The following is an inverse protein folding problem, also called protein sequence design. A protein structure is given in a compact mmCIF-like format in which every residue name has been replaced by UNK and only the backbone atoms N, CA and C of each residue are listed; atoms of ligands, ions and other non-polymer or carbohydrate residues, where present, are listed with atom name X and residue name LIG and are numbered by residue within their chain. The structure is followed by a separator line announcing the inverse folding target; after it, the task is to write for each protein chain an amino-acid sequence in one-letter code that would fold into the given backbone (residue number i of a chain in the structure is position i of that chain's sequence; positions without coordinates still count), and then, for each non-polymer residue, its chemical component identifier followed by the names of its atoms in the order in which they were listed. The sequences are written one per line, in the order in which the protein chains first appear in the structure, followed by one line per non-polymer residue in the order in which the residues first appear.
data_IF_620462414112
#
_entry.id   IF_620462414112
#
_cell.length_a   1.000
_cell.length_b   1.000
_cell.length_c   1.000
_cell.angle_alpha   90.00
_cell.angle_beta   90.00
_cell.angle_gamma   90.00
#
_symmetry.space_group_name_H-M   'P 1'
#
loop_
_entity.id
_entity.type
_entity.pdbx_description
1 polymer ?
#
# COMPACT_ATOMS: atom_id res chain seq x y z
N UNK A 1 38.77 30.19 -42.96
CA UNK A 1 37.85 29.28 -42.80
C UNK A 1 36.93 27.92 -42.51
N UNK A 2 37.75 28.06 -41.03
CA UNK A 2 37.84 26.80 -39.93
C UNK A 2 36.33 26.81 -38.99
N UNK A 3 36.01 27.41 -38.70
CA UNK A 3 35.39 27.98 -37.38
C UNK A 3 34.02 27.53 -38.04
N UNK A 4 33.49 26.82 -39.13
CA UNK A 4 32.30 26.59 -38.80
C UNK A 4 31.97 24.70 -38.58
N UNK A 5 33.11 24.43 -38.52
CA UNK A 5 33.19 22.66 -38.01
C UNK A 5 32.69 22.58 -37.01
N UNK A 6 33.06 22.98 -36.06
CA UNK A 6 32.81 22.52 -34.63
C UNK A 6 31.27 22.65 -34.48
N UNK A 7 30.09 24.10 -34.97
CA UNK A 7 29.26 23.65 -34.50
C UNK A 7 28.04 22.87 -35.12
N UNK A 8 28.58 21.96 -36.17
CA UNK A 8 27.49 20.99 -36.89
C UNK A 8 27.40 19.84 -35.71
N UNK A 9 28.65 19.40 -35.56
CA UNK A 9 28.85 18.43 -34.41
C UNK A 9 28.41 18.38 -33.61
N UNK A 10 28.12 19.69 -32.95
CA UNK A 10 27.54 19.97 -31.92
C UNK A 10 26.58 19.66 -31.72
N UNK A 11 25.68 19.99 -32.74
CA UNK A 11 23.81 19.86 -33.16
C UNK A 11 23.63 18.43 -33.10
N UNK A 12 24.27 17.51 -34.40
CA UNK A 12 23.84 16.22 -34.43
C UNK A 12 24.01 15.20 -32.86
N UNK A 13 25.11 15.91 -32.04
CA UNK A 13 24.77 15.12 -30.56
C UNK A 13 23.59 15.33 -29.94
N UNK A 14 23.29 16.93 -29.71
CA UNK A 14 22.34 17.15 -29.25
C UNK A 14 20.66 16.46 -29.71
N UNK A 15 21.05 16.29 -31.17
CA UNK A 15 19.66 15.50 -31.99
C UNK A 15 19.64 14.12 -31.83
N UNK A 16 20.90 13.29 -31.29
CA UNK A 16 20.81 12.20 -30.78
C UNK A 16 20.65 12.31 -29.89
N UNK A 17 20.71 12.93 -28.23
CA UNK A 17 20.01 12.62 -27.08
C UNK A 17 18.87 13.39 -27.17
N UNK A 18 18.34 13.82 -28.16
CA UNK A 18 16.78 13.77 -27.78
C UNK A 18 16.33 12.72 -28.33
N UNK A 19 16.60 12.48 -29.22
CA UNK A 19 15.55 11.50 -30.28
C UNK A 19 15.91 9.80 -28.99
N UNK A 20 16.72 10.12 -28.56
CA UNK A 20 17.01 8.86 -27.43
C UNK A 20 15.52 9.19 -26.04
N UNK A 21 15.50 10.71 -25.46
CA UNK A 21 14.86 11.03 -24.92
C UNK A 21 13.00 11.13 -25.47
N UNK A 22 12.67 11.37 -26.89
CA UNK A 22 11.46 10.74 -27.31
C UNK A 22 11.68 9.50 -27.26
N UNK A 23 12.89 8.85 -27.73
CA UNK A 23 11.98 7.44 -27.67
C UNK A 23 11.72 6.73 -26.05
N UNK A 24 12.64 7.60 -24.97
CA UNK A 24 11.99 6.78 -23.62
C UNK A 24 10.72 7.66 -23.10
N UNK A 25 10.27 8.62 -23.59
CA UNK A 25 8.58 9.87 -23.33
C UNK A 25 7.98 9.22 -24.43
N UNK A 26 7.99 8.12 -25.49
CA UNK A 26 6.70 7.77 -26.52
C UNK A 26 6.04 6.83 -25.95
N UNK A 27 5.56 5.89 -24.88
CA UNK A 27 4.51 5.29 -24.44
C UNK A 27 3.76 6.37 -23.84
N UNK A 28 4.31 7.54 -22.83
CA UNK A 28 3.43 8.70 -22.58
C UNK A 28 3.10 9.69 -23.08
N UNK A 29 4.04 9.89 -23.91
CA UNK A 29 2.97 10.72 -25.14
C UNK A 29 1.94 10.25 -26.07
N UNK A 30 2.16 8.70 -26.19
CA UNK A 30 0.82 8.34 -27.14
C UNK A 30 -0.46 7.99 -26.06
N UNK A 31 -0.25 8.12 -24.52
CA UNK A 31 -1.04 7.74 -23.83
C UNK A 31 -1.75 8.97 -23.30
N UNK A 32 -0.99 10.91 -23.63
CA UNK A 32 -1.24 11.96 -23.03
C UNK A 32 -1.09 11.86 -21.73
N UNK A 33 -0.19 11.16 -21.23
CA UNK A 33 0.47 11.24 -20.33
C UNK A 33 1.51 12.03 -19.49
N UNK A 34 1.98 12.93 -20.84
CA UNK A 34 3.24 13.57 -20.62
C UNK A 34 2.85 15.15 -20.49
N UNK A 35 3.04 15.61 -18.80
CA UNK A 35 2.93 16.97 -18.65
C UNK A 35 3.10 18.25 -20.08
N UNK A 36 2.79 19.09 -20.12
CA UNK A 36 2.32 19.83 -21.70
C UNK A 36 3.79 20.47 -21.97
N UNK A 37 4.95 20.82 -20.95
CA UNK A 37 5.99 20.85 -21.55
C UNK A 37 6.55 20.46 -22.09
N UNK A 38 6.56 18.58 -21.70
CA UNK A 38 7.23 17.46 -22.17
C UNK A 38 6.58 17.36 -23.62
N UNK A 39 5.12 17.64 -23.75
CA UNK A 39 4.25 17.47 -25.07
C UNK A 39 5.06 18.13 -25.57
N UNK A 40 5.26 19.67 -25.64
CA UNK A 40 5.62 20.28 -26.40
C UNK A 40 7.27 20.17 -26.74
N UNK A 41 8.25 19.70 -26.22
CA UNK A 41 9.08 19.65 -26.53
C UNK A 41 9.55 18.37 -27.68
N UNK A 42 8.58 17.11 -27.38
CA UNK A 42 8.50 16.16 -28.29
C UNK A 42 8.19 16.56 -29.48
N UNK A 43 6.83 17.16 -29.02
CA UNK A 43 6.08 17.83 -30.60
C UNK A 43 7.53 18.98 -31.76
N UNK A 44 8.10 19.60 -30.28
CA UNK A 44 9.01 20.47 -31.63
C UNK A 44 10.12 19.69 -32.18
N UNK A 45 10.31 18.79 -31.83
CA UNK A 45 11.45 17.71 -31.88
C UNK A 45 10.69 16.47 -33.62
N UNK A 46 9.59 16.43 -32.84
CA UNK A 46 8.94 15.49 -34.30
C UNK A 46 8.59 16.69 -35.59
N UNK A 47 8.63 17.50 -35.88
CA UNK A 47 8.90 18.78 -36.33
C UNK A 47 10.23 18.63 -37.30
N UNK A 48 11.41 18.67 -36.55
CA UNK A 48 12.77 18.44 -37.16
C UNK A 48 13.25 17.22 -37.48
N UNK A 49 12.77 16.00 -37.16
CA UNK A 49 13.55 14.75 -37.06
C UNK A 49 12.57 13.81 -37.58
N UNK A 50 12.36 13.61 -38.96
CA UNK A 50 11.81 12.34 -39.36
C UNK A 50 11.33 10.85 -39.42
N UNK A 51 12.84 10.73 -38.70
CA UNK A 51 12.79 9.26 -37.39
C UNK A 51 11.91 9.35 -36.97
N UNK A 52 11.94 10.00 -36.13
CA UNK A 52 11.35 10.22 -34.93
C UNK A 52 10.04 10.28 -35.58
N UNK A 53 9.60 11.31 -35.98
CA UNK A 53 8.37 11.29 -36.68
C UNK A 53 7.73 10.18 -37.27
N UNK A 54 8.07 9.23 -37.85
CA UNK A 54 7.94 8.01 -38.58
C UNK A 54 7.56 6.77 -37.18
N UNK A 55 8.22 6.43 -36.54
CA UNK A 55 8.56 5.66 -35.61
C UNK A 55 7.08 5.91 -34.43
N UNK A 56 6.64 7.41 -34.50
CA UNK A 56 5.77 7.93 -33.49
C UNK A 56 4.80 7.36 -34.59
N UNK A 57 4.23 7.27 -35.77
CA UNK A 57 3.46 7.08 -36.30
C UNK A 57 3.25 5.85 -37.21
N UNK A 58 3.86 4.80 -36.77
CA UNK A 58 4.41 3.53 -36.93
C UNK A 58 3.61 2.86 -35.24
N UNK A 59 4.14 3.90 -33.87
CA UNK A 59 3.26 3.30 -32.64
C UNK A 59 1.96 3.43 -32.56
N UNK A 60 1.37 4.81 -33.18
CA UNK A 60 0.36 5.34 -33.69
C UNK A 60 -0.26 4.18 -34.22
N UNK A 61 0.25 3.49 -35.17
CA UNK A 61 -0.72 2.24 -36.16
C UNK A 61 -0.85 1.30 -35.51
N UNK A 62 -0.32 0.73 -34.25
CA UNK A 62 0.02 -0.61 -33.91
C UNK A 62 -0.92 -0.40 -32.75
N UNK A 63 -0.65 0.94 -31.45
CA UNK A 63 -1.60 1.05 -30.74
C UNK A 63 -3.25 0.82 -31.56
N UNK A 64 -3.73 2.00 -32.73
CA UNK A 64 -4.78 1.84 -32.82
C UNK A 64 -5.35 -0.02 -33.30
N UNK A 65 -4.75 -0.64 -33.87
CA UNK A 65 -4.77 -2.01 -34.90
C UNK A 65 -4.63 -2.93 -33.18
N UNK A 66 -4.00 -2.70 -32.23
CA UNK A 66 -4.33 -3.28 -30.48
C UNK A 66 -5.83 -3.16 -29.80
N UNK A 67 -6.15 -1.69 -30.46
CA UNK A 67 -7.69 -1.11 -30.23
C UNK A 67 -8.28 -2.07 -30.85
N UNK A 68 -8.37 -2.04 -32.12
CA UNK A 68 -9.63 -2.51 -32.82
C UNK A 68 -9.58 -4.16 -32.66
N UNK A 69 -8.86 -4.69 -32.26
CA UNK A 69 -8.78 -6.05 -32.06
C UNK A 69 -9.34 -6.27 -30.75
N UNK A 70 -8.96 -5.27 -29.82
CA UNK A 70 -9.33 -5.32 -28.42
C UNK A 70 -11.28 -4.92 -28.50
N UNK A 71 -11.28 -4.24 -29.11
CA UNK A 71 -12.58 -3.62 -29.48
C UNK A 71 -13.66 -4.58 -30.10
N UNK A 72 -13.16 -6.03 -30.68
CA UNK A 72 -13.59 -6.85 -31.46
C UNK A 72 -13.79 -7.85 -30.25
N UNK A 73 -12.76 -8.10 -29.34
CA UNK A 73 -12.60 -9.08 -27.84
C UNK A 73 -13.15 -8.98 -26.83
N UNK A 74 -13.95 -7.56 -26.94
CA UNK A 74 -14.68 -7.47 -25.51
C UNK A 74 -15.68 -7.24 -25.98
N UNK A 75 -16.76 -8.56 -25.46
CA UNK A 75 -17.76 -8.28 -25.56
C UNK A 75 -18.72 -7.37 -25.41
N UNK A 76 -18.99 -6.30 -26.14
CA UNK A 76 -19.96 -5.08 -26.22
C UNK A 76 -20.98 -5.94 -25.05
N UNK A 77 -20.90 -5.08 -23.85
CA UNK A 77 -21.32 -5.33 -23.02
C UNK A 77 -22.74 -4.95 -23.65
N UNK A 78 -23.50 -5.54 -23.24
CA UNK A 78 -24.89 -5.60 -23.65
C UNK A 78 -25.73 -4.05 -23.15
N UNK A 79 -26.50 -3.43 -24.49
CA UNK A 79 -26.99 -2.32 -23.59
C UNK A 79 -27.65 -2.15 -22.20
N UNK A 80 -28.06 -3.38 -21.76
CA UNK A 80 -28.93 -3.45 -19.93
C UNK A 80 -27.57 -3.58 -19.38
N UNK A 81 -26.46 -4.46 -19.54
CA UNK A 81 -25.43 -4.34 -18.77
C UNK A 81 -24.44 -2.55 -18.56
N UNK A 82 -24.27 -1.98 -19.76
CA UNK A 82 -23.91 -0.94 -19.69
C UNK A 82 -24.79 0.03 -19.13
N UNK A 83 -25.66 0.17 -19.28
CA UNK A 83 -26.91 0.46 -18.48
C UNK A 83 -26.81 0.80 -16.79
N UNK A 84 -26.74 -0.48 -16.43
CA UNK A 84 -27.13 -1.30 -15.23
C UNK A 84 -25.22 -0.32 -14.48
N UNK A 85 -24.25 -0.22 -15.27
CA UNK A 85 -23.24 0.10 -14.38
C UNK A 85 -22.68 1.58 -14.31
N UNK A 86 -23.36 2.31 -15.97
CA UNK A 86 -23.76 4.05 -15.63
C UNK A 86 -24.89 4.03 -14.61
N UNK A 87 -26.26 3.33 -14.72
CA UNK A 87 -27.19 3.97 -12.87
C UNK A 87 -25.97 3.25 -11.96
N UNK A 88 -25.16 2.46 -11.71
CA UNK A 88 -24.40 2.45 -10.13
C UNK A 88 -23.33 3.49 -10.08
N UNK A 89 -22.45 3.62 -11.28
CA UNK A 89 -21.63 4.44 -11.14
C UNK A 89 -22.43 5.90 -10.95
N UNK A 90 -23.59 6.75 -11.43
CA UNK A 90 -24.31 7.77 -11.39
C UNK A 90 -25.01 7.69 -9.76
N UNK A 91 -25.17 6.47 -9.26
CA UNK A 91 -25.36 6.31 -7.95
C UNK A 91 -24.76 6.68 -7.00
N UNK A 92 -23.47 6.03 -7.09
CA UNK A 92 -22.43 6.13 -6.67
C UNK A 92 -21.74 7.79 -5.94
N UNK A 93 -21.65 8.24 -7.41
CA UNK A 93 -21.30 9.98 -8.02
C UNK A 93 -22.34 10.35 -6.98
N UNK A 94 -24.01 10.58 -7.11
CA UNK A 94 -24.88 11.38 -6.66
C UNK A 94 -24.67 11.28 -4.98
N UNK A 95 -24.69 9.47 -4.16
CA UNK A 95 -23.99 9.80 -3.23
C UNK A 95 -22.78 10.41 -2.23
N UNK A 96 -21.95 10.87 -3.21
CA UNK A 96 -20.54 11.11 -3.23
C UNK A 96 -20.76 12.46 -2.97
N UNK A 97 -21.61 13.52 -4.16
CA UNK A 97 -22.17 14.93 -4.15
C UNK A 97 -22.79 15.23 -3.06
N UNK A 98 -23.54 14.32 -2.70
CA UNK A 98 -24.64 14.42 -0.96
C UNK A 98 -23.90 14.56 0.02
N UNK A 99 -23.28 13.40 0.32
CA UNK A 99 -22.65 13.21 1.21
C UNK A 99 -21.65 14.46 1.28
N UNK A 100 -20.98 15.16 0.62
CA UNK A 100 -20.05 16.19 0.04
C UNK A 100 -20.81 17.62 1.04
N UNK A 101 -22.02 17.70 0.41
CA UNK A 101 -23.38 18.89 0.84
C UNK A 101 -23.77 18.82 1.88
N UNK A 102 -23.68 17.50 2.60
CA UNK A 102 -24.75 17.22 3.71
C UNK A 102 -23.66 17.40 4.77
N UNK A 103 -22.41 16.84 4.82
CA UNK A 103 -20.76 17.26 5.42
C UNK A 103 -20.70 18.30 5.81
N UNK A 104 -20.92 19.61 4.94
CA UNK A 104 -20.62 20.64 4.88
C UNK A 104 -21.79 21.18 5.83
N UNK A 105 -22.99 21.12 5.40
CA UNK A 105 -24.11 21.81 6.87
C UNK A 105 -24.26 21.11 7.76
N UNK A 106 -23.64 20.04 8.04
CA UNK A 106 -23.64 19.74 9.47
C UNK A 106 -22.27 19.92 10.31
N UNK A 107 -21.21 19.98 9.38
CA UNK A 107 -19.88 20.92 10.28
C UNK A 107 -20.46 21.86 10.68
N UNK A 108 -21.36 23.08 9.69
CA UNK A 108 -21.74 24.28 10.33
C UNK A 108 -22.71 24.79 11.37
N UNK A 109 -22.94 23.23 11.14
CA UNK A 109 -24.34 23.03 12.10
C UNK A 109 -23.83 22.97 13.67
N UNK A 110 -23.29 22.03 13.62
CA UNK A 110 -21.81 21.41 14.39
C UNK A 110 -21.34 22.74 15.28
N UNK A 111 -20.51 23.74 14.26
CA UNK A 111 -19.88 25.13 14.74
C UNK A 111 -21.09 25.67 15.04
N UNK A 112 -22.15 25.96 15.30
CA UNK A 112 -23.30 26.79 15.26
C UNK A 112 -23.66 26.57 16.97
N UNK A 113 -24.20 24.87 16.54
CA UNK A 113 -24.60 24.29 18.19
C UNK A 113 -22.84 24.47 19.09
N UNK A 114 -21.88 24.21 18.91
CA UNK A 114 -21.61 24.17 19.86
C UNK A 114 -20.72 25.90 20.64
N UNK A 115 -21.04 27.00 19.77
CA UNK A 115 -20.55 28.45 19.77
C UNK A 115 -22.34 28.50 20.77
N UNK A 116 -23.44 28.26 20.58
CA UNK A 116 -24.36 28.22 21.35
C UNK A 116 -24.04 27.67 22.74
N UNK A 117 -23.91 26.32 22.70
CA UNK A 117 -23.87 26.12 24.11
C UNK A 117 -22.46 26.50 25.27
N UNK A 118 -21.10 27.28 24.15
CA UNK A 118 -20.13 27.73 24.75
C UNK A 118 -20.89 29.14 25.30
N UNK A 119 -21.63 29.94 24.56
CA UNK A 119 -21.55 31.66 24.84
C UNK A 119 -22.98 31.18 26.16
N UNK A 120 -23.66 29.99 26.16
CA UNK A 120 -24.99 29.80 26.88
C UNK A 120 -24.51 28.88 28.63
N UNK A 121 -23.65 28.40 28.20
CA UNK A 121 -22.68 27.67 28.90
C UNK A 121 -21.89 28.81 30.48
N UNK A 122 -21.26 29.71 29.58
CA UNK A 122 -20.21 30.60 29.77
C UNK A 122 -21.64 32.05 30.95
N UNK A 123 -22.51 32.08 30.47
CA UNK A 123 -23.29 32.98 30.42
C UNK A 123 -24.30 32.10 32.23
N UNK A 124 -24.59 30.66 31.92
CA UNK A 124 -24.94 30.18 33.32
C UNK A 124 -23.92 29.69 34.35
N UNK A 125 -22.40 29.75 33.65
CA UNK A 125 -21.34 29.20 34.60
C UNK A 125 -21.00 30.59 35.78
N UNK A 126 -21.08 31.96 34.87
CA UNK A 126 -20.95 33.36 35.48
C UNK A 126 -21.64 33.64 36.80
N UNK A 127 -23.16 33.32 36.27
CA UNK A 127 -24.36 33.37 37.00
C UNK A 127 -24.58 32.72 38.26
N UNK A 128 -23.60 31.31 38.25
CA UNK A 128 -23.86 30.33 39.32
C UNK A 128 -22.69 30.45 40.24
N UNK A 129 -21.60 30.83 39.00
CA UNK A 129 -20.53 30.80 40.78
C UNK A 129 -19.66 31.45 40.92
N UNK A 130 -19.94 32.60 39.92
CA UNK A 130 -19.45 34.01 40.80
C UNK A 130 -19.89 34.84 42.23
N UNK A 131 -20.88 34.40 42.34
CA UNK A 131 -21.64 34.51 43.93
C UNK A 131 -20.44 33.93 45.02
N UNK A 132 -20.52 32.72 44.95
CA UNK A 132 -19.82 31.91 45.41
C UNK A 132 -18.14 32.72 45.21
N UNK A 133 -17.65 32.80 44.56
CA UNK A 133 -15.99 33.11 44.48
C UNK A 133 -16.27 35.05 44.83
N UNK A 134 -17.13 35.79 45.48
CA UNK A 134 -16.80 37.16 45.93
C UNK A 134 -16.95 36.79 47.06
N UNK A 135 -18.00 35.82 47.76
CA UNK A 135 -17.89 35.68 49.46
C UNK A 135 -16.11 35.38 49.98
N UNK A 136 -15.34 35.35 49.07
CA UNK A 136 -14.59 34.83 49.87
C UNK A 136 -13.37 36.36 50.22
N UNK A 137 -14.67 37.11 51.06
CA UNK A 137 -13.78 38.33 51.68
C UNK A 137 -13.45 38.00 53.21
N UNK A 138 -12.02 37.80 53.61
CA UNK A 138 -11.81 37.83 55.24
C UNK A 138 -11.50 36.66 55.53
N UNK A 139 -10.59 35.78 55.67
CA UNK A 139 -9.35 35.46 56.61
C UNK A 139 -8.10 35.37 56.43
N UNK A 140 -7.63 37.01 56.53
CA UNK A 140 -5.96 37.03 56.72
C UNK A 140 -5.47 36.07 58.08
N UNK A 141 -5.12 35.01 57.76
CA UNK A 141 -3.97 34.30 58.54
C UNK A 141 -2.80 33.94 57.81
N UNK A 142 -2.43 35.10 58.28
CA UNK A 142 -0.46 34.88 58.22
C UNK A 142 -0.24 33.46 58.93
N UNK A 143 0.51 32.87 58.03
CA UNK A 143 1.21 31.85 58.24
C UNK A 143 2.39 30.67 56.71
N UNK A 144 3.48 31.91 57.46
CA UNK A 144 4.34 31.17 56.74
C UNK A 144 4.76 29.94 57.42
N UNK A 145 4.54 28.72 56.55
CA UNK A 145 6.15 27.36 56.86
C UNK A 145 6.59 27.22 55.54
N UNK A 146 8.13 27.43 54.99
CA UNK A 146 9.08 26.35 55.29
C UNK A 146 9.15 25.54 54.00
N UNK A 147 10.26 26.00 53.43
CA UNK A 147 10.86 25.24 52.34
C UNK A 147 11.11 23.55 52.98
N UNK A 148 10.48 22.65 52.06
CA UNK A 148 10.57 21.57 52.83
C UNK A 148 12.04 20.77 51.28
N UNK A 149 12.67 20.77 51.83
CA UNK A 149 14.23 20.30 50.99
C UNK A 149 13.70 18.71 50.25
N UNK A 150 13.99 18.59 49.22
CA UNK A 150 13.74 17.69 48.53
C UNK A 150 15.22 16.52 48.60
N UNK A 151 15.57 15.60 49.29
CA UNK A 151 16.92 14.93 48.66
C UNK A 151 16.74 13.91 47.26
N UNK A 152 18.28 13.81 47.02
CA UNK A 152 17.98 13.43 45.77
C UNK A 152 18.10 11.99 45.70
N UNK A 153 17.22 11.29 44.38
CA UNK A 153 17.29 9.87 43.73
C UNK A 153 18.57 9.03 44.17
N UNK A 154 18.53 7.70 45.21
CA UNK A 154 19.76 7.39 44.77
C UNK A 154 19.17 5.87 43.55
N UNK A 155 20.40 5.01 43.22
CA UNK A 155 20.80 4.11 42.03
C UNK A 155 19.69 3.07 42.49
N UNK A 156 18.93 3.07 41.62
CA UNK A 156 18.15 1.88 41.31
C UNK A 156 18.73 0.70 41.47
N UNK A 157 18.93 -0.16 42.00
CA UNK A 157 19.70 -2.07 41.84
C UNK A 157 19.16 -2.88 41.16
N UNK A 158 19.35 -3.59 40.62
CA UNK A 158 19.24 -4.76 39.20
C UNK A 158 19.19 -5.54 39.85
N UNK A 159 17.86 -6.43 39.89
CA UNK A 159 18.11 -7.42 39.91
C UNK A 159 18.30 -8.56 39.15
N UNK A 160 19.51 -9.19 39.61
CA UNK A 160 19.89 -9.98 38.60
C UNK A 160 19.04 -11.73 39.05
N UNK A 161 18.65 -12.30 37.79
CA UNK A 161 17.69 -13.47 38.03
C UNK A 161 18.25 -14.16 37.31
N UNK A 162 19.08 -14.96 38.18
CA UNK A 162 20.10 -16.90 37.74
C UNK A 162 18.95 -17.43 36.37
N UNK A 163 20.09 -18.15 35.64
CA UNK A 163 19.42 -19.08 34.58
C UNK A 163 18.35 -20.23 35.41
N UNK A 164 17.38 -20.46 34.78
CA UNK A 164 16.19 -21.91 35.02
C UNK A 164 17.09 -22.55 33.71
N UNK A 165 16.83 -23.95 34.48
CA UNK A 165 17.59 -25.20 33.61
C UNK A 165 16.85 -25.48 32.33
N UNK A 166 17.06 -26.35 31.36
CA UNK A 166 15.98 -26.69 30.79
C UNK A 166 15.54 -28.00 30.99
N UNK A 167 13.99 -27.84 30.66
CA UNK A 167 13.39 -28.96 31.05
C UNK A 167 13.56 -29.75 30.05
N UNK A 168 13.25 -31.01 29.80
CA UNK A 168 13.27 -32.05 28.88
C UNK A 168 12.18 -32.10 27.65
N UNK A 169 11.86 -31.39 26.92
CA UNK A 169 10.73 -31.58 25.51
C UNK A 169 10.79 -32.93 25.25
N UNK A 170 9.31 -33.46 25.80
CA UNK A 170 8.95 -34.45 25.39
C UNK A 170 8.79 -34.40 23.82
N UNK A 171 9.13 -35.47 23.45
CA UNK A 171 8.88 -35.29 21.76
C UNK A 171 7.66 -35.68 21.09
N UNK A 172 6.38 -34.52 21.06
CA UNK A 172 5.35 -34.99 20.37
C UNK A 172 5.72 -35.55 19.23
N UNK A 173 5.02 -36.63 18.23
CA UNK A 173 5.65 -36.83 17.34
C UNK A 173 4.06 -36.29 16.72
N UNK A 174 4.65 -35.34 15.86
CA UNK A 174 4.15 -34.53 14.78
C UNK A 174 3.35 -36.02 13.63
N UNK A 175 2.45 -36.20 13.70
CA UNK A 175 1.99 -37.05 12.50
C UNK A 175 2.37 -36.62 11.26
N UNK A 176 2.89 -36.96 10.33
CA UNK A 176 2.90 -36.20 8.77
C UNK A 176 2.22 -35.85 8.10
N UNK A 177 2.03 -34.93 7.66
CA UNK A 177 0.61 -34.52 6.99
C UNK A 177 0.46 -35.27 5.66
N UNK A 178 -0.95 -35.80 5.43
CA UNK A 178 -1.24 -36.80 4.44
C UNK A 178 -0.32 -36.22 3.50
N UNK A 179 -0.02 -37.37 2.20
CA UNK A 179 0.88 -37.00 0.91
C UNK A 179 -0.06 -36.36 -0.33
N UNK A 180 0.12 -35.80 -0.54
CA UNK A 180 -0.66 -35.36 -1.68
C UNK A 180 -0.81 -35.75 -2.68
N UNK A 181 -1.38 -37.54 -3.20
CA UNK A 181 -1.40 -38.06 -4.29
C UNK A 181 -2.61 -37.59 -5.40
N UNK A 182 -2.67 -36.74 -6.59
CA UNK A 182 -3.01 -36.49 -8.01
C UNK A 182 -3.28 -35.56 -8.63
N UNK A 183 -2.92 -34.99 -9.28
CA UNK A 183 -3.20 -33.27 -10.03
C UNK A 183 -4.30 -33.19 -10.95
N UNK A 184 -5.30 -32.43 -10.35
CA UNK A 184 -5.87 -32.26 -11.72
C UNK A 184 -6.64 -32.62 -12.90
N UNK A 185 -7.85 -33.21 -12.76
CA UNK A 185 -8.49 -33.52 -13.37
C UNK A 185 -10.28 -32.63 -13.53
N UNK A 186 -10.54 -31.76 -12.98
CA UNK A 186 -12.00 -31.12 -13.22
C UNK A 186 -11.88 -29.97 -12.57
N UNK A 187 -11.80 -28.88 -13.50
CA UNK A 187 -11.78 -27.57 -13.58
C UNK A 187 -12.85 -26.82 -12.47
N UNK A 188 -12.68 -27.43 -10.90
CA UNK A 188 -12.89 -27.41 -9.36
C UNK A 188 -11.93 -26.43 -9.63
N UNK A 189 -12.67 -24.90 -9.17
CA UNK A 189 -11.27 -24.16 -8.38
C UNK A 189 -11.42 -24.12 -7.04
N UNK A 190 -10.41 -24.22 -6.83
CA UNK A 190 -9.74 -24.72 -5.56
C UNK A 190 -10.26 -23.75 -4.61
N UNK A 191 -10.84 -24.13 -3.41
CA UNK A 191 -11.40 -23.01 -2.88
C UNK A 191 -9.85 -22.51 -1.29
N UNK A 192 -10.23 -21.24 -1.79
CA UNK A 192 -8.93 -20.49 -0.87
C UNK A 192 -8.64 -20.99 0.52
N UNK A 193 -10.09 -21.71 1.10
CA UNK A 193 -10.25 -22.20 2.02
C UNK A 193 -9.39 -23.61 2.51
N UNK A 194 -8.85 -24.48 1.22
CA UNK A 194 -8.18 -25.50 1.40
C UNK A 194 -6.64 -25.45 1.75
N UNK A 195 -5.98 -24.08 1.65
CA UNK A 195 -4.86 -23.81 1.44
C UNK A 195 -4.40 -22.72 2.60
N UNK A 196 -4.78 -22.79 4.03
CA UNK A 196 -4.94 -21.65 5.24
C UNK A 196 -3.28 -21.94 5.62
N UNK A 197 -3.25 -20.69 5.97
CA UNK A 197 -1.61 -20.27 6.84
C UNK A 197 -2.12 -20.10 7.62
N UNK A 198 -1.61 -20.83 9.20
CA UNK A 198 -1.92 -19.91 10.32
C UNK A 198 -0.50 -19.40 10.88
N UNK A 199 -0.24 -18.70 11.17
CA UNK A 199 0.66 -17.82 11.99
C UNK A 199 0.60 -18.00 13.62
N UNK A 200 1.93 -18.42 14.00
CA UNK A 200 2.44 -19.14 15.51
C UNK A 200 2.38 -17.60 16.03
N UNK A 201 1.88 -17.42 17.25
CA UNK A 201 2.02 -16.37 17.98
C UNK A 201 3.34 -16.28 18.12
N UNK A 202 3.64 -14.91 18.26
CA UNK A 202 5.36 -14.37 18.68
C UNK A 202 6.06 -14.42 17.03
N UNK A 203 5.35 -14.74 16.03
CA UNK A 203 6.69 -14.18 14.86
C UNK A 203 6.30 -13.19 14.70
N UNK A 204 7.63 -12.78 13.92
CA UNK A 204 7.91 -11.68 13.44
C UNK A 204 6.84 -10.85 12.33
N UNK A 205 7.15 -9.77 11.85
CA UNK A 205 6.32 -9.41 10.72
C UNK A 205 7.29 -9.86 9.20
N UNK A 206 8.68 -10.13 9.24
CA UNK A 206 9.33 -10.24 8.39
C UNK A 206 9.70 -11.60 8.01
N UNK A 207 9.12 -12.75 9.28
CA UNK A 207 9.43 -14.23 9.60
C UNK A 207 7.84 -14.41 8.33
N UNK A 208 6.79 -13.87 8.81
CA UNK A 208 5.14 -13.70 8.13
C UNK A 208 5.36 -13.44 6.85
N UNK A 209 6.09 -12.47 6.36
CA UNK A 209 6.14 -12.02 5.29
C UNK A 209 6.93 -13.40 4.20
N UNK A 210 7.77 -13.62 5.17
CA UNK A 210 8.77 -15.12 4.79
C UNK A 210 7.88 -16.29 4.13
N UNK A 211 7.40 -16.05 5.32
CA UNK A 211 6.50 -17.90 4.93
C UNK A 211 4.90 -17.52 4.30
N UNK A 212 4.50 -16.43 3.81
CA UNK A 212 3.81 -16.14 3.08
C UNK A 212 4.55 -16.09 1.68
N UNK A 213 5.44 -15.85 1.27
CA UNK A 213 5.90 -15.91 -0.14
C UNK A 213 6.61 -17.24 0.09
N UNK A 214 6.84 -18.08 0.59
CA UNK A 214 7.18 -19.84 0.79
C UNK A 214 5.70 -20.28 0.29
N UNK A 215 4.72 -20.08 0.79
CA UNK A 215 3.73 -21.08 0.80
C UNK A 215 3.11 -19.96 -0.87
N UNK A 216 3.54 -18.99 -1.50
CA UNK A 216 2.94 -18.68 -2.61
C UNK A 216 3.81 -19.36 -3.83
N UNK A 217 5.55 -19.07 -3.06
CA UNK A 217 6.27 -20.14 -4.18
C UNK A 217 5.69 -21.21 -4.10
N UNK A 218 5.75 -22.29 -3.37
CA UNK A 218 5.16 -23.79 -2.98
C UNK A 218 4.16 -24.34 -3.87
N UNK A 219 2.76 -23.24 -4.45
CA UNK A 219 1.71 -24.00 -4.65
C UNK A 219 1.33 -23.50 -5.94
N UNK A 220 2.21 -22.83 -6.94
CA UNK A 220 2.44 -22.79 -8.62
C UNK A 220 1.09 -21.61 -8.96
N UNK A 221 1.46 -21.11 -10.12
CA UNK A 221 0.53 -20.11 -10.82
C UNK A 221 -0.55 -19.91 -10.84
N UNK A 222 -1.30 -21.28 -10.94
CA UNK A 222 -2.93 -21.15 -10.85
C UNK A 222 -3.42 -20.56 -10.00
N UNK A 223 -3.04 -20.62 -8.51
CA UNK A 223 -3.67 -20.62 -7.39
C UNK A 223 -3.81 -19.41 -6.35
N UNK A 224 -2.56 -18.77 -6.78
CA UNK A 224 -2.25 -17.61 -5.70
C UNK A 224 -3.02 -16.13 -5.89
N UNK A 225 -4.07 -16.28 -6.85
CA UNK A 225 -5.09 -15.23 -7.45
C UNK A 225 -6.11 -15.66 -6.25
N UNK A 226 -6.12 -16.63 -5.43
CA UNK A 226 -6.75 -16.42 -4.38
C UNK A 226 -6.49 -17.14 -2.65
N UNK A 227 -5.27 -17.33 -2.79
CA UNK A 227 -4.55 -16.83 -1.26
C UNK A 227 -5.16 -16.19 -0.66
N UNK A 228 -5.74 -16.85 0.81
CA UNK A 228 -6.28 -16.00 1.43
C UNK A 228 -5.48 -16.43 3.23
N UNK A 229 -4.72 -15.34 3.30
CA UNK A 229 -3.87 -15.56 4.86
C UNK A 229 -4.97 -15.07 6.35
N UNK A 230 -6.01 -15.77 6.75
CA UNK A 230 -6.32 -15.49 7.84
C UNK A 230 -5.34 -15.29 8.81
N UNK A 231 -5.35 -14.57 9.86
CA UNK A 231 -4.63 -14.95 10.92
C UNK A 231 -5.57 -14.26 11.99
N UNK A 232 -5.32 -15.49 13.03
CA UNK A 232 -6.03 -14.99 14.27
C UNK A 232 -6.28 -16.68 14.64
N UNK A 233 -7.37 -16.17 15.92
CA UNK A 233 -8.04 -17.92 16.53
C UNK A 233 -9.18 -18.06 15.82
N UNK A 234 -10.33 -16.57 15.40
CA UNK A 234 -10.69 -16.33 14.96
C UNK A 234 -11.85 -16.87 13.06
N UNK A 235 -11.54 -18.04 12.72
CA UNK A 235 -11.60 -18.89 11.28
C UNK A 235 -12.42 -17.87 10.64
N UNK A 236 -12.89 -16.44 10.81
CA UNK A 236 -13.45 -15.40 9.85
C UNK A 236 -12.04 -15.00 8.91
N UNK A 237 -11.88 -14.89 7.88
CA UNK A 237 -11.50 -13.92 7.11
C UNK A 237 -11.74 -12.91 6.83
N UNK A 238 -10.58 -11.92 6.91
CA UNK A 238 -11.14 -10.20 6.88
C UNK A 238 -10.45 -9.29 5.76
N UNK A 239 -9.82 -10.71 4.76
CA UNK A 239 -9.26 -9.84 3.88
C UNK A 239 -9.09 -10.53 2.77
N UNK A 240 -8.91 -10.25 1.48
CA UNK A 240 -8.79 -10.79 -0.08
C UNK A 240 -7.44 -10.80 -0.33
N UNK A 241 -6.53 -11.32 -0.90
CA UNK A 241 -5.28 -11.17 -1.09
C UNK A 241 -5.35 -12.28 -2.32
N UNK A 242 -4.83 -11.12 -3.47
CA UNK A 242 -4.03 -11.95 -5.02
C UNK A 242 -2.73 -11.47 -4.96
N UNK A 243 -1.87 -12.65 -5.58
CA UNK A 243 -1.10 -13.08 -5.51
C UNK A 243 -0.26 -13.10 -7.20
N UNK A 244 -0.34 -12.44 -8.04
CA UNK A 244 0.22 -12.77 -9.43
C UNK A 244 1.61 -12.61 -9.62
N UNK A 245 2.18 -14.18 -9.92
CA UNK A 245 3.62 -14.82 -10.22
C UNK A 245 3.56 -15.08 -12.03
N UNK A 246 3.79 -14.01 -12.78
CA UNK A 246 3.81 -13.81 -14.02
C UNK A 246 5.13 -15.22 -14.66
N UNK A 247 4.96 -15.83 -15.31
CA UNK A 247 5.41 -17.06 -15.91
C UNK A 247 7.17 -16.97 -15.27
N UNK A 248 7.64 -18.15 -14.45
CA UNK A 248 8.97 -18.85 -14.47
C UNK A 248 9.40 -19.00 -15.79
N UNK A 249 10.89 -18.33 -15.99
CA UNK A 249 11.48 -18.99 -16.72
C UNK A 249 12.95 -19.20 -15.38
N UNK A 250 12.47 -20.63 -15.09
CA UNK A 250 13.24 -21.33 -14.10
C UNK A 250 14.41 -20.87 -13.70
N UNK A 251 14.62 -20.82 -11.95
CA UNK A 251 15.31 -20.72 -11.12
C UNK A 251 14.40 -21.02 -10.13
N UNK A 252 14.94 -22.14 -9.21
CA UNK A 252 14.41 -22.56 -8.18
C UNK A 252 14.28 -21.10 -6.73
N UNK A 253 13.49 -19.94 -7.22
CA UNK A 253 13.41 -19.24 -6.30
C UNK A 253 12.78 -19.81 -4.71
N UNK A 254 13.43 -19.04 -3.73
CA UNK A 254 12.98 -19.87 -2.12
C UNK A 254 13.10 -18.37 -0.99
N UNK A 255 12.07 -18.40 0.10
CA UNK A 255 11.87 -16.64 0.31
C UNK A 255 13.34 -16.57 0.50
N UNK A 256 14.48 -17.06 1.24
CA UNK A 256 15.93 -16.90 1.10
C UNK A 256 16.64 -15.82 -0.14
N UNK A 257 16.30 -16.41 -1.04
CA UNK A 257 16.28 -15.03 -2.17
C UNK A 257 15.91 -13.49 -2.27
N UNK A 258 14.62 -13.61 -1.44
CA UNK A 258 14.45 -12.02 -1.02
C UNK A 258 14.09 -11.47 0.08
N UNK A 259 14.89 -10.13 -0.16
CA UNK A 259 14.97 -9.08 1.48
C UNK A 259 13.91 -8.89 1.96
N UNK A 260 13.49 -8.92 3.03
CA UNK A 260 12.95 -8.21 3.98
C UNK A 260 12.58 -7.48 4.51
N UNK A 261 12.62 -5.74 4.55
CA UNK A 261 12.52 -4.87 4.62
C UNK A 261 11.28 -4.32 5.47
N UNK A 262 11.21 -4.15 6.68
CA UNK A 262 10.22 -3.21 7.66
C UNK A 262 10.42 -1.58 7.51
N UNK A 263 9.44 -1.48 7.37
CA UNK A 263 8.98 0.31 7.51
C UNK A 263 8.66 0.78 8.47
N UNK A 264 8.66 1.90 9.17
CA UNK A 264 8.07 2.45 10.12
C UNK A 264 6.87 2.80 9.64
N UNK A 265 5.45 2.87 9.73
CA UNK A 265 4.22 3.73 9.22
C UNK A 265 3.93 4.34 10.53
N UNK A 266 3.50 6.08 10.83
CA UNK A 266 3.02 6.60 11.59
C UNK A 266 1.72 6.26 11.96
N UNK A 267 1.66 4.97 12.09
CA UNK A 267 0.49 4.15 12.57
C UNK A 267 1.19 3.14 13.61
N UNK A 268 0.82 3.22 15.20
CA UNK A 268 1.02 2.50 15.71
C UNK A 268 0.80 0.47 15.29
N UNK A 269 -0.08 0.60 15.01
CA UNK A 269 -0.76 -1.07 14.76
C UNK A 269 -0.42 -1.08 13.19
N UNK A 270 0.00 -0.68 12.46
CA UNK A 270 0.75 -0.81 10.69
C UNK A 270 2.27 -0.33 10.45
N UNK A 271 2.39 -1.92 9.84
CA UNK A 271 3.68 -2.11 9.59
C UNK A 271 3.34 -2.33 7.89
N UNK A 272 4.86 -1.68 7.52
CA UNK A 272 4.64 -1.94 5.55
C UNK A 272 6.15 -2.57 5.70
N UNK A 273 6.25 -3.79 5.02
CA UNK A 273 7.50 -5.13 4.69
C UNK A 273 7.31 -5.07 3.56
N UNK A 274 8.80 -4.08 2.94
CA UNK A 274 8.95 -4.22 1.10
C UNK A 274 9.88 -5.67 0.99
N UNK A 275 9.33 -6.19 0.05
CA UNK A 275 9.56 -7.43 -0.80
C UNK A 275 10.79 -7.18 -1.61
N UNK A 276 12.24 -6.96 -1.41
CA UNK A 276 13.26 -7.35 -2.82
C UNK A 276 13.65 -8.07 -3.16
N UNK A 277 14.56 -8.39 -4.49
CA UNK A 277 14.67 -9.28 -4.96
C UNK A 277 15.82 -8.64 -6.07
N UNK A 278 17.21 -8.79 -5.84
CA UNK A 278 18.84 -8.54 -6.41
C UNK A 278 18.17 -7.18 -6.95
N UNK A 279 18.53 -6.55 -5.65
CA UNK A 279 18.30 -4.70 -5.45
C UNK A 279 16.82 -4.17 -6.10
N UNK A 280 15.81 -5.02 -6.36
CA UNK A 280 14.86 -4.56 -7.01
C UNK A 280 13.42 -4.81 -6.08
N UNK A 281 13.00 -3.59 -6.03
CA UNK A 281 11.50 -4.07 -4.95
C UNK A 281 10.84 -4.60 -5.98
N UNK A 282 9.81 -5.75 -5.99
CA UNK A 282 9.22 -6.45 -6.54
C UNK A 282 8.32 -6.76 -5.90
N UNK A 283 7.73 -6.57 -4.34
CA UNK A 283 6.46 -6.21 -3.87
C UNK A 283 6.59 -5.53 -2.64
N UNK A 284 5.44 -5.31 -1.36
CA UNK A 284 5.04 -4.61 -0.08
C UNK A 284 3.75 -4.92 0.28
N UNK A 285 4.29 -5.70 1.53
CA UNK A 285 3.00 -5.92 2.24
C UNK A 285 2.69 -5.25 3.65
N UNK A 286 1.50 -4.87 3.58
CA UNK A 286 0.92 -3.45 4.69
C UNK A 286 0.70 -4.52 5.45
N UNK A 287 0.85 -4.50 6.53
CA UNK A 287 0.46 -5.41 7.80
C UNK A 287 -0.21 -4.34 9.22
N UNK A 288 -1.14 -4.84 9.66
CA UNK A 288 -1.73 -4.22 11.08
C UNK A 288 -2.64 -5.44 11.94
N UNK A 289 -2.19 -4.66 13.11
CA UNK A 289 -2.33 -5.28 14.23
C UNK A 289 -3.72 -4.97 15.23
N UNK A 290 -4.96 -5.88 14.97
CA UNK A 290 -6.28 -5.97 14.84
C UNK A 290 -6.54 -6.51 16.47
N UNK A 291 -6.54 -5.98 17.85
CA UNK A 291 -6.70 -7.32 18.90
C UNK A 291 -5.89 -7.92 18.99
N UNK A 292 -4.26 -7.82 18.93
CA UNK A 292 -3.26 -8.72 19.27
C UNK A 292 -3.08 -9.35 18.01
N UNK A 293 -4.02 -9.55 16.97
CA UNK A 293 -3.85 -10.22 15.42
C UNK A 293 -3.47 -9.76 14.37
N UNK A 294 -2.44 -9.82 13.58
CA UNK A 294 -1.81 -9.65 12.69
C UNK A 294 -2.66 -9.84 11.37
N UNK A 295 -2.93 -8.77 10.40
CA UNK A 295 -3.72 -9.29 9.22
C UNK A 295 -2.99 -8.35 7.97
N UNK A 296 -2.44 -9.01 6.97
CA UNK A 296 -1.64 -8.75 6.29
C UNK A 296 -2.82 -8.53 4.86
N UNK A 297 -1.82 -7.41 4.06
CA UNK A 297 -2.52 -6.97 2.45
C UNK A 297 -1.85 -6.47 1.63
N UNK A 298 -1.21 -6.96 0.47
CA UNK A 298 -0.57 -6.77 -0.48
C UNK A 298 -0.82 -5.50 -1.28
N UNK A 299 0.27 -4.16 -0.71
CA UNK A 299 -0.03 -2.90 -1.27
C UNK A 299 0.46 -2.53 -3.11
N UNK A 300 1.67 -3.67 -3.12
CA UNK A 300 2.17 -3.66 -4.43
C UNK A 300 2.85 -5.53 -4.23
N UNK A 301 1.74 -5.96 -5.49
CA UNK A 301 1.60 -7.76 -6.03
C UNK A 301 3.16 -7.79 -6.45
N UNK A 302 4.12 -8.45 -5.49
CA UNK A 302 5.42 -9.19 -5.98
C UNK A 302 4.84 -9.97 -6.94
N UNK A 303 5.76 -9.14 -8.47
CA UNK A 303 6.08 -9.29 -9.57
C UNK A 303 7.61 -9.58 -10.02
N UNK A 304 8.02 -10.94 -10.10
CA UNK A 304 9.60 -10.97 -10.85
C UNK A 304 9.22 -11.14 -11.69
N UNK A 305 9.73 -10.25 -13.06
CA UNK A 305 10.01 -10.93 -14.41
C UNK A 305 11.43 -11.02 -14.39
N UNK A 306 11.97 -12.40 -14.14
CA UNK A 306 13.29 -12.77 -14.66
C UNK A 306 13.76 -12.85 -15.65
N UNK A 307 12.35 -13.23 -16.73
CA UNK A 307 12.60 -13.12 -18.26
C UNK A 307 13.13 -12.01 -18.94
N UNK A 308 13.34 -10.65 -17.99
CA UNK A 308 13.30 -9.32 -18.60
C UNK A 308 14.46 -9.21 -18.74
N UNK A 309 16.12 -9.38 -17.95
CA UNK A 309 17.12 -9.60 -17.47
C UNK A 309 17.81 -10.49 -17.84
N UNK A 310 18.71 -10.56 -19.30
CA UNK A 310 19.91 -11.90 -19.55
C UNK A 310 21.03 -11.31 -18.78
#
# INVERSE_FOLDING_TARGET
MTKDKGKATAQAKQNETMCHLVQQWLPGYLRWELTAVQQQQVKAHLAECDRCAQQVQEARLLANDLQAEADRYQPRLSQAASLRIQRQVYRRMRRSLVWQRTGQVVRLATAVATLILLLGGSFLFGRFWLPFLTNSSATSGDSTPLLEELPPPGPTAVPTTAPVAPEPEIATIVEPPPSLTDPAENGRRINAWDHWVSVAPGQSPEELAALITDTALANDEALLAELFVGMGAAQTPTARMWLSISNRCQDNLSSADFRFIRHPIPLPTVTAVSIWHNSHLVGEIKMRQVQGEWFATFTRTPAINVCLFP
#
